data_IF_349817817182
#
_entry.id   IF_349817817182
#
_cell.length_a   1.000
_cell.length_b   1.000
_cell.length_c   1.000
_cell.angle_alpha   90.00
_cell.angle_beta   90.00
_cell.angle_gamma   90.00
#
_symmetry.space_group_name_H-M   'P 1'
#
loop_
_entity.id
_entity.type
_entity.pdbx_description
1 polymer ?
#
# COMPACT_ATOMS: atom_id res chain seq x y z
N UNK A 1 30.30 20.04 -2.64
CA UNK A 1 29.62 18.59 -2.24
C UNK A 1 29.02 19.19 -1.25
N UNK A 2 27.84 19.73 -0.73
CA UNK A 2 27.13 19.47 0.64
C UNK A 2 27.51 18.01 1.29
N UNK A 3 27.82 17.98 2.21
CA UNK A 3 27.43 16.53 2.75
C UNK A 3 25.49 16.45 2.87
N UNK A 4 25.15 15.10 2.82
CA UNK A 4 23.64 14.79 2.71
C UNK A 4 23.63 14.64 3.62
N UNK A 5 22.48 15.17 3.78
CA UNK A 5 21.39 15.08 5.09
C UNK A 5 21.23 14.53 6.17
N UNK A 6 21.76 13.96 7.62
CA UNK A 6 21.62 12.75 8.28
C UNK A 6 20.39 11.63 8.04
N UNK A 7 19.18 12.90 8.23
CA UNK A 7 17.88 12.47 8.17
C UNK A 7 17.19 11.99 7.66
N UNK A 8 17.61 12.75 6.28
CA UNK A 8 17.43 11.88 4.46
C UNK A 8 17.86 11.04 4.47
N UNK A 9 19.15 10.98 4.96
CA UNK A 9 19.46 9.27 4.65
C UNK A 9 19.07 8.17 5.80
N UNK A 10 18.51 8.62 6.62
CA UNK A 10 17.62 7.83 7.68
C UNK A 10 16.42 7.64 7.28
N UNK A 11 15.75 8.05 6.68
CA UNK A 11 14.23 8.13 6.03
C UNK A 11 14.56 7.20 4.95
N UNK A 12 15.44 7.45 3.73
CA UNK A 12 15.98 6.57 3.07
C UNK A 12 15.91 5.01 3.27
N UNK A 13 16.68 4.73 4.08
CA UNK A 13 17.19 3.44 4.64
C UNK A 13 15.99 3.01 5.17
N UNK A 14 14.98 3.79 6.40
CA UNK A 14 14.30 2.95 6.80
C UNK A 14 12.83 2.73 5.88
N UNK A 15 12.56 3.75 5.04
CA UNK A 15 11.46 3.26 4.06
C UNK A 15 12.07 2.18 3.20
N UNK A 16 13.08 1.86 3.26
CA UNK A 16 13.54 0.48 2.12
C UNK A 16 13.43 -0.52 2.65
N UNK A 17 13.86 -0.91 4.34
CA UNK A 17 13.63 -1.95 5.16
C UNK A 17 12.69 -2.17 5.47
N UNK A 18 11.58 -1.28 5.77
CA UNK A 18 9.94 -1.24 6.09
C UNK A 18 9.49 -2.47 4.66
N UNK A 19 10.13 -2.88 3.93
CA UNK A 19 9.30 -3.97 3.00
C UNK A 19 10.18 -5.01 3.07
N UNK A 20 9.93 -6.30 3.49
CA UNK A 20 10.50 -7.86 3.36
C UNK A 20 10.82 -7.88 2.19
N UNK A 21 10.41 -8.07 0.57
CA UNK A 21 11.38 -8.33 -0.74
C UNK A 21 12.08 -7.73 -0.60
N UNK A 22 12.39 -6.45 -0.12
CA UNK A 22 13.46 -5.47 0.03
C UNK A 22 14.64 -5.63 0.93
N UNK A 23 14.48 -6.23 1.79
CA UNK A 23 15.39 -6.75 3.07
C UNK A 23 15.74 -8.26 1.86
N UNK A 24 15.31 -9.45 1.65
CA UNK A 24 15.31 -9.89 0.87
C UNK A 24 16.84 -10.45 -0.13
N UNK A 25 16.10 -9.08 -0.97
CA UNK A 25 17.18 -8.68 -1.62
C UNK A 25 18.29 -8.38 -1.22
N UNK A 26 18.67 -7.35 0.15
CA UNK A 26 19.95 -6.76 -0.30
C UNK A 26 20.84 -7.70 0.52
N UNK A 27 20.02 -9.01 1.45
CA UNK A 27 20.35 -10.32 2.20
C UNK A 27 21.07 -10.85 0.99
N UNK A 28 20.50 -11.14 -0.43
CA UNK A 28 21.33 -11.88 -1.57
C UNK A 28 22.18 -11.56 -1.91
N UNK A 29 21.88 -10.02 -2.67
CA UNK A 29 23.02 -9.40 -2.66
C UNK A 29 24.28 -9.73 -1.86
N UNK A 30 24.18 -9.26 -0.69
CA UNK A 30 25.83 -9.29 0.24
C UNK A 30 26.03 -10.86 -0.10
N UNK A 31 25.26 -11.89 0.04
CA UNK A 31 25.46 -13.08 0.52
C UNK A 31 26.72 -13.35 -0.98
N UNK A 32 26.74 -12.83 -1.79
CA UNK A 32 27.62 -13.02 -2.93
C UNK A 32 28.55 -11.47 -2.93
N UNK A 33 30.15 -11.93 -3.05
CA UNK A 33 31.27 -10.85 -2.93
C UNK A 33 31.28 -10.09 -3.86
N UNK A 34 30.75 -10.70 -5.02
CA UNK A 34 30.47 -10.07 -6.81
C UNK A 34 29.44 -9.61 -6.89
N UNK A 35 28.69 -9.59 -6.54
CA UNK A 35 27.22 -9.12 -6.65
C UNK A 35 26.49 -10.23 -7.35
N UNK A 36 25.24 -10.07 -7.65
CA UNK A 36 24.38 -10.94 -8.35
C UNK A 36 23.54 -10.51 -9.56
N UNK A 37 23.09 -11.42 -10.32
CA UNK A 37 22.93 -11.39 -11.83
C UNK A 37 20.86 -11.15 -11.33
N UNK A 38 20.78 -10.42 -12.10
CA UNK A 38 19.01 -10.15 -12.51
C UNK A 38 18.42 -11.39 -11.94
N UNK A 39 18.81 -12.56 -12.90
CA UNK A 39 18.09 -14.10 -12.87
C UNK A 39 18.40 -14.41 -11.24
N UNK A 40 19.66 -14.39 -11.04
CA UNK A 40 19.74 -14.69 -9.46
C UNK A 40 18.58 -14.50 -8.35
N UNK A 41 18.73 -12.91 -8.08
CA UNK A 41 17.33 -12.32 -7.47
C UNK A 41 16.67 -13.03 -7.87
N UNK A 42 15.47 -13.19 -9.04
CA UNK A 42 14.71 -13.54 -9.18
C UNK A 42 14.28 -14.97 -8.60
N UNK A 43 15.53 -15.57 -9.07
CA UNK A 43 15.41 -17.30 -8.74
C UNK A 43 15.29 -17.65 -7.34
N UNK A 44 16.40 -16.51 -6.60
CA UNK A 44 16.25 -16.87 -4.72
C UNK A 44 14.43 -16.11 -4.27
N UNK A 45 13.93 -14.70 -4.98
CA UNK A 45 12.82 -14.13 -4.40
C UNK A 45 11.64 -15.09 -4.57
N UNK A 46 11.40 -15.84 -5.60
CA UNK A 46 10.40 -16.16 -6.12
C UNK A 46 9.04 -15.26 -6.94
N UNK A 47 9.93 -13.96 -6.88
CA UNK A 47 8.85 -12.74 -7.57
C UNK A 47 8.46 -12.91 -9.24
N UNK A 48 8.05 -12.63 -9.42
CA UNK A 48 7.97 -12.16 -11.59
C UNK A 48 8.49 -10.94 -11.44
N UNK A 49 8.74 -10.48 -12.42
CA UNK A 49 9.73 -9.93 -13.46
C UNK A 49 9.08 -8.24 -12.64
N UNK A 50 7.58 -7.88 -12.52
CA UNK A 50 7.09 -6.97 -12.80
C UNK A 50 7.47 -6.31 -11.31
N UNK A 51 7.40 -7.36 -10.17
CA UNK A 51 7.49 -6.99 -8.67
C UNK A 51 8.93 -7.00 -8.52
N UNK A 52 9.42 -7.75 -9.17
CA UNK A 52 11.36 -7.62 -9.12
C UNK A 52 11.65 -6.26 -9.10
N UNK A 53 11.35 -5.59 -10.62
CA UNK A 53 11.83 -4.59 -11.13
C UNK A 53 11.04 -3.39 -10.18
N UNK A 54 9.96 -3.53 -10.00
CA UNK A 54 9.46 -2.26 -8.78
C UNK A 54 10.11 -2.03 -7.55
N UNK A 55 10.94 -3.62 -7.00
CA UNK A 55 11.56 -3.58 -5.87
C UNK A 55 13.21 -2.74 -6.01
N UNK A 56 13.60 -3.63 -7.23
CA UNK A 56 14.87 -2.84 -7.39
C UNK A 56 15.45 -1.41 -7.64
N UNK A 57 13.62 -0.70 -8.64
CA UNK A 57 14.07 0.46 -8.67
C UNK A 57 13.89 1.38 -7.13
N UNK A 58 12.97 0.86 -6.48
CA UNK A 58 12.48 1.36 -4.50
C UNK A 58 14.20 1.07 -4.53
N UNK A 59 14.88 0.57 -4.65
CA UNK A 59 16.40 0.16 -3.65
C UNK A 59 17.66 1.12 -4.68
N UNK A 60 17.00 2.15 -5.91
CA UNK A 60 18.41 2.78 -6.16
C UNK A 60 18.77 3.86 -5.44
N UNK A 61 20.23 4.11 -5.10
CA UNK A 61 21.14 4.80 -4.61
C UNK A 61 21.69 3.54 -3.27
N UNK A 62 20.85 2.39 -2.21
CA UNK A 62 21.36 1.50 -1.66
C UNK A 62 21.85 0.24 -2.82
N UNK A 63 21.53 0.12 -3.87
CA UNK A 63 22.43 -0.88 -4.60
C UNK A 63 22.73 -0.01 -6.15
N UNK A 64 23.80 -0.79 -6.78
CA UNK A 64 24.46 -0.21 -7.86
C UNK A 64 24.07 -1.16 -9.11
N UNK A 65 23.47 -1.16 -10.04
CA UNK A 65 23.95 -2.34 -11.14
C UNK A 65 25.32 -1.65 -11.99
N UNK A 66 26.26 -2.70 -12.00
CA UNK A 66 27.41 -2.71 -12.88
C UNK A 66 26.96 -2.90 -14.64
N UNK A 67 27.85 -2.27 -14.79
CA UNK A 67 27.75 -2.54 -16.40
C UNK A 67 27.52 -4.19 -17.26
N UNK A 68 28.16 -5.20 -16.41
CA UNK A 68 27.51 -6.47 -16.52
C UNK A 68 25.93 -6.84 -15.90
N UNK A 69 25.24 -6.13 -15.48
CA UNK A 69 24.23 -5.76 -15.08
C UNK A 69 24.19 -7.59 -13.68
N UNK A 70 25.07 -6.82 -13.11
CA UNK A 70 25.56 -7.10 -11.89
C UNK A 70 25.05 -6.45 -10.29
N UNK A 71 24.26 -6.67 -9.71
CA UNK A 71 24.22 -5.74 -8.70
C UNK A 71 24.97 -6.18 -7.59
N UNK A 72 25.18 -5.29 -7.11
CA UNK A 72 26.10 -4.69 -5.84
C UNK A 72 25.37 -4.18 -4.81
N UNK A 73 25.61 -3.87 -3.33
CA UNK A 73 25.55 -2.91 -2.25
C UNK A 73 26.57 -1.59 -2.77
N UNK A 74 25.83 -0.54 -2.56
CA UNK A 74 26.75 0.67 -2.20
C UNK A 74 26.92 0.70 -0.77
N UNK A 75 27.76 1.83 -0.31
CA UNK A 75 28.07 2.21 1.22
C UNK A 75 26.80 2.76 2.14
N UNK A 76 25.54 2.88 1.32
CA UNK A 76 24.43 3.14 1.45
C UNK A 76 23.28 1.95 2.46
N UNK A 77 23.78 1.17 1.21
CA UNK A 77 23.24 -1.05 1.23
C UNK A 77 23.73 -1.08 2.32
N UNK A 78 25.22 -1.19 2.93
CA UNK A 78 25.76 -1.60 3.56
C UNK A 78 25.45 -1.20 4.96
N UNK A 79 25.13 -0.26 4.70
CA UNK A 79 24.69 0.86 6.28
C UNK A 79 23.09 0.44 6.51
N UNK A 80 22.42 0.03 5.65
CA UNK A 80 20.89 -0.65 5.64
C UNK A 80 21.07 -1.55 6.24
N UNK A 81 21.86 -2.31 5.97
CA UNK A 81 21.59 -3.98 6.00
C UNK A 81 22.80 -4.45 7.16
N UNK A 82 23.22 -3.48 7.96
CA UNK A 82 23.77 -3.78 9.39
C UNK A 82 23.28 -3.36 10.13
N UNK A 83 22.02 -2.09 10.08
CA UNK A 83 20.76 -1.68 10.62
C UNK A 83 19.95 -2.98 10.92
N UNK A 84 19.74 -3.53 9.55
CA UNK A 84 18.61 -4.91 9.91
C UNK A 84 19.58 -5.84 10.62
N UNK A 85 20.55 -6.43 10.41
CA UNK A 85 21.35 -7.12 11.36
C UNK A 85 21.32 -7.00 12.86
N UNK A 86 21.10 -6.04 13.09
CA UNK A 86 21.53 -4.95 14.75
C UNK A 86 20.23 -5.52 15.11
N UNK A 87 18.84 -5.23 15.10
CA UNK A 87 17.11 -5.64 14.81
C UNK A 87 17.68 -7.01 15.14
N UNK A 88 17.39 -7.86 14.07
CA UNK A 88 17.88 -9.49 14.50
C UNK A 88 18.66 -10.02 15.62
N UNK A 89 19.70 -9.12 15.85
CA UNK A 89 20.71 -9.91 17.29
C UNK A 89 20.42 -9.43 18.49
N UNK A 90 19.43 -8.23 18.66
CA UNK A 90 19.03 -7.76 19.58
C UNK A 90 17.37 -7.73 20.56
N UNK A 91 17.14 -8.43 19.52
CA UNK A 91 15.84 -9.07 19.98
C UNK A 91 15.48 -9.90 20.50
N UNK A 92 16.47 -10.70 20.78
CA UNK A 92 16.80 -11.91 21.45
C UNK A 92 16.20 -11.87 23.15
N UNK A 93 15.46 -11.14 23.77
CA UNK A 93 14.78 -11.48 24.45
C UNK A 93 13.06 -10.99 24.47
N UNK A 94 12.24 -10.89 25.88
CA UNK A 94 10.97 -10.75 25.89
C UNK A 94 10.55 -9.35 25.48
N UNK A 95 10.60 -8.49 24.53
CA UNK A 95 10.04 -7.29 24.19
C UNK A 95 9.00 -7.63 23.36
N UNK A 96 8.51 -8.60 23.37
CA UNK A 96 6.97 -8.95 22.79
C UNK A 96 5.86 -7.99 23.23
N UNK A 97 5.78 -7.68 24.47
CA UNK A 97 4.81 -6.96 24.88
C UNK A 97 5.05 -5.25 24.14
N UNK A 98 6.37 -4.61 24.69
CA UNK A 98 6.89 -3.27 23.86
C UNK A 98 6.48 -3.31 22.17
N UNK A 99 6.31 -4.23 21.37
CA UNK A 99 6.29 -4.74 20.10
C UNK A 99 4.67 -4.37 20.04
N UNK A 100 4.24 -5.17 20.94
CA UNK A 100 2.59 -4.88 21.53
C UNK A 100 1.80 -3.49 21.22
N UNK A 101 2.70 -2.87 22.19
CA UNK A 101 2.48 -1.49 22.36
C UNK A 101 2.82 -0.35 21.58
N UNK A 102 3.87 -0.59 20.86
CA UNK A 102 3.95 -0.08 19.68
C UNK A 102 3.36 -0.14 18.72
N UNK A 103 3.03 -0.99 17.98
CA UNK A 103 1.72 -1.98 17.12
C UNK A 103 0.40 -1.19 17.06
N UNK A 104 0.37 -1.02 18.23
CA UNK A 104 -1.15 -0.26 18.96
C UNK A 104 -1.44 0.48 18.87
N UNK A 105 -0.12 1.75 18.97
CA UNK A 105 -0.34 3.50 18.87
C UNK A 105 0.19 3.55 17.35
N UNK A 106 0.52 3.07 16.68
CA UNK A 106 1.31 3.05 15.04
C UNK A 106 -0.07 2.71 14.30
N UNK A 107 -1.06 2.05 14.98
CA UNK A 107 -2.55 1.68 14.23
C UNK A 107 -3.56 2.68 14.23
N UNK A 108 -3.74 3.61 13.02
CA UNK A 108 -4.88 4.71 12.66
C UNK A 108 -5.87 4.24 13.04
N UNK A 109 -5.86 5.32 14.09
CA UNK A 109 -7.48 4.67 14.27
C UNK A 109 -8.78 5.31 12.90
N UNK A 110 -8.00 5.52 12.30
CA UNK A 110 -8.74 6.58 10.86
C UNK A 110 -9.39 5.21 10.19
N UNK A 111 -8.73 4.34 9.70
CA UNK A 111 -8.76 2.96 9.17
C UNK A 111 -10.03 2.41 9.14
N UNK A 112 -10.71 2.31 10.32
CA UNK A 112 -12.29 1.75 10.94
C UNK A 112 -13.05 2.37 10.54
N UNK A 113 -12.60 3.08 11.00
CA UNK A 113 -14.34 4.62 11.01
C UNK A 113 -14.26 5.02 9.24
N UNK A 114 -13.26 5.18 8.49
CA UNK A 114 -13.46 5.77 7.02
C UNK A 114 -14.50 4.09 6.46
N UNK A 115 -13.38 2.82 6.94
CA UNK A 115 -14.02 1.90 6.24
C UNK A 115 -15.57 1.58 6.71
N UNK A 116 -16.25 1.64 7.97
CA UNK A 116 -17.58 1.65 8.58
C UNK A 116 -18.50 2.99 7.76
N UNK A 117 -17.88 4.16 7.54
CA UNK A 117 -18.57 5.38 7.06
C UNK A 117 -19.12 5.26 5.44
N UNK A 118 -17.98 4.48 4.90
CA UNK A 118 -18.08 3.74 3.02
C UNK A 118 -18.84 2.74 2.70
N UNK A 119 -19.04 1.80 4.25
CA UNK A 119 -19.88 0.68 4.02
C UNK A 119 -21.64 0.98 4.38
N UNK A 120 -21.66 2.07 5.44
CA UNK A 120 -22.98 2.65 5.68
C UNK A 120 -23.37 3.35 4.29
N UNK A 121 -22.77 4.18 3.34
CA UNK A 121 -22.85 4.80 2.51
C UNK A 121 -23.30 4.44 0.95
N UNK A 122 -22.81 3.36 1.13
CA UNK A 122 -22.57 1.97 0.24
C UNK A 122 -24.12 1.18 0.43
N UNK A 123 -24.88 0.73 1.05
CA UNK A 123 -25.98 0.40 1.83
C UNK A 123 -26.93 1.17 1.55
N UNK A 124 -26.65 2.40 2.18
CA UNK A 124 -27.83 3.79 2.14
C UNK A 124 -27.96 3.96 0.18
N UNK A 125 -27.12 4.36 -0.37
CA UNK A 125 -27.30 4.30 -1.67
C UNK A 125 -27.84 2.94 -2.71
N UNK A 126 -27.63 1.88 -2.18
CA UNK A 126 -28.19 0.81 -2.71
C UNK A 126 -29.81 0.66 -1.99
N UNK A 127 -29.95 0.92 -1.45
CA UNK A 127 -31.37 0.93 -0.72
C UNK A 127 -31.91 1.75 -1.49
N UNK A 128 -31.45 2.90 -1.83
CA UNK A 128 -32.35 4.06 -2.40
C UNK A 128 -32.32 3.74 -4.00
N UNK A 129 -31.33 3.09 -4.34
CA UNK A 129 -31.41 2.41 -6.26
C UNK A 129 -32.78 1.36 -6.32
N UNK A 130 -32.46 0.69 -5.00
CA UNK A 130 -33.98 -0.28 -5.30
C UNK A 130 -35.39 -0.16 -4.96
N UNK A 131 -35.29 0.73 -3.95
CA UNK A 131 -36.57 1.87 -3.93
C UNK A 131 -37.20 2.13 -5.32
N UNK A 132 -36.04 2.89 -5.65
CA UNK A 132 -36.52 3.69 -7.16
C UNK A 132 -36.70 3.29 -8.25
N UNK A 133 -36.32 1.74 -8.29
CA UNK A 133 -36.73 0.48 -9.60
C UNK A 133 -37.84 0.15 -9.09
N UNK A 134 -38.35 -0.23 -7.57
CA UNK A 134 -39.48 -0.91 -7.22
C UNK A 134 -40.91 0.64 -8.00
N UNK A 135 -40.27 1.71 -7.72
CA UNK A 135 -41.30 2.49 -8.47
C UNK A 135 -41.66 2.33 -9.87
N UNK A 136 -40.65 2.14 -10.23
CA UNK A 136 -40.10 1.91 -11.77
C UNK A 136 -41.24 1.00 -12.45
N UNK A 137 -41.46 -0.23 -11.84
CA UNK A 137 -41.88 -1.44 -12.61
C UNK A 137 -43.33 -1.30 -11.85
N UNK A 138 -43.73 -0.65 -11.09
CA UNK A 138 -45.17 -0.10 -10.26
C UNK A 138 -45.70 0.70 -10.88
N UNK A 139 -45.09 1.80 -12.30
CA UNK A 139 -45.60 2.66 -12.71
C UNK A 139 -47.49 2.65 -13.33
N UNK A 140 -47.63 1.55 -13.48
CA UNK A 140 -49.35 1.83 -13.96
C UNK A 140 -50.15 1.99 -12.76
N UNK A 141 -49.86 2.03 -11.82
CA UNK A 141 -50.36 2.14 -10.00
C UNK A 141 -50.07 3.39 -9.67
N UNK A 142 -49.11 4.20 -10.29
CA UNK A 142 -48.36 5.45 -9.51
C UNK A 142 -48.49 6.64 -10.40
N UNK A 143 -48.73 7.72 -9.89
CA UNK A 143 -48.92 8.73 -10.79
C UNK A 143 -47.32 9.04 -11.82
N UNK A 144 -47.74 10.07 -13.10
CA UNK A 144 -46.50 9.93 -14.08
C UNK A 144 -45.47 10.84 -13.23
N UNK A 145 -45.64 11.81 -12.59
CA UNK A 145 -44.41 12.74 -12.16
C UNK A 145 -43.60 12.14 -11.26
N UNK A 146 -44.12 10.58 -10.50
CA UNK A 146 -43.13 10.25 -9.17
C UNK A 146 -42.56 8.85 -10.14
N UNK A 147 -42.95 8.21 -11.18
CA UNK A 147 -41.99 7.53 -11.97
C UNK A 147 -41.15 8.55 -13.26
N UNK A 148 -41.30 9.81 -12.81
CA UNK A 148 -40.13 10.16 -13.86
C UNK A 148 -39.03 10.98 -12.58
N UNK A 149 -39.51 10.99 -11.27
CA UNK A 149 -38.67 11.41 -10.06
C UNK A 149 -37.97 9.77 -10.32
N UNK A 150 -38.55 9.07 -9.64
CA UNK A 150 -37.85 7.73 -9.30
C UNK A 150 -36.98 7.43 -10.53
N UNK A 151 -36.65 7.24 -11.84
CA UNK A 151 -35.95 7.39 -12.83
C UNK A 151 -34.54 7.69 -13.22
N UNK A 152 -34.58 9.70 -12.67
CA UNK A 152 -33.80 10.46 -12.51
C UNK A 152 -33.15 9.55 -10.95
N UNK A 153 -33.61 9.45 -10.13
CA UNK A 153 -33.34 9.14 -8.59
C UNK A 153 -32.49 7.86 -8.87
N UNK A 154 -32.83 6.73 -9.24
CA UNK A 154 -32.08 5.37 -9.87
C UNK A 154 -30.83 5.36 -10.69
N UNK A 155 -31.24 6.60 -11.75
CA UNK A 155 -30.01 6.88 -12.35
C UNK A 155 -29.04 7.56 -11.64
N UNK A 156 -28.95 8.56 -10.96
CA UNK A 156 -28.54 8.60 -10.17
C UNK A 156 -27.29 8.11 -9.33
N UNK A 157 -28.06 7.53 -8.10
CA UNK A 157 -28.03 6.79 -7.30
C UNK A 157 -27.24 5.15 -7.70
N UNK A 158 -27.61 4.78 -9.03
CA UNK A 158 -26.78 3.93 -9.84
C UNK A 158 -25.40 4.34 -9.93
N UNK A 159 -25.53 5.52 -10.85
CA UNK A 159 -23.84 6.30 -11.09
C UNK A 159 -22.80 6.28 -9.61
N UNK A 160 -23.72 6.83 -8.58
CA UNK A 160 -22.96 7.32 -6.91
C UNK A 160 -22.62 5.61 -6.77
N UNK A 161 -23.60 4.47 -6.51
CA UNK A 161 -23.31 3.33 -6.23
C UNK A 161 -22.06 2.38 -7.30
N UNK A 162 -21.61 2.60 -8.44
CA UNK A 162 -20.94 2.42 -9.44
C UNK A 162 -19.54 2.99 -8.63
N UNK A 163 -19.85 4.41 -8.64
CA UNK A 163 -18.39 4.93 -7.96
C UNK A 163 -17.77 4.41 -6.62
N UNK A 164 -19.03 4.19 -5.74
CA UNK A 164 -18.28 3.58 -4.29
C UNK A 164 -17.97 2.25 -4.63
N UNK A 165 -18.37 1.59 -5.48
CA UNK A 165 -17.89 0.03 -5.46
C UNK A 165 -16.37 0.10 -6.11
N UNK A 166 -16.40 0.87 -7.27
CA UNK A 166 -15.19 0.84 -7.84
C UNK A 166 -14.07 1.59 -6.78
N UNK A 167 -14.15 2.44 -5.75
CA UNK A 167 -13.50 3.14 -4.93
C UNK A 167 -13.24 1.73 -3.89
N UNK A 168 -14.12 1.23 -3.60
CA UNK A 168 -14.01 -0.08 -2.26
C UNK A 168 -13.01 -0.68 -3.18
N UNK A 169 -13.13 -1.33 -4.10
CA UNK A 169 -12.14 -2.29 -4.92
C UNK A 169 -10.77 -1.34 -4.82
N UNK A 170 -10.44 -0.01 -5.22
CA UNK A 170 -9.13 0.38 -5.21
C UNK A 170 -9.12 0.89 -3.53
N UNK A 171 -9.66 0.93 -2.64
CA UNK A 171 -9.38 1.58 -1.20
C UNK A 171 -7.93 1.19 -0.33
N UNK A 172 -7.55 0.11 -0.97
CA UNK A 172 -6.30 -0.29 -0.50
C UNK A 172 -5.35 1.15 -0.06
N UNK A 173 -4.83 1.31 -1.56
CA UNK A 173 -3.78 2.39 -1.64
C UNK A 173 -4.68 4.01 -1.79
N UNK A 174 -5.77 4.25 -2.02
CA UNK A 174 -6.06 5.37 -2.07
C UNK A 174 -6.31 6.06 -0.08
N UNK A 175 -6.97 4.83 0.29
CA UNK A 175 -6.84 5.44 1.80
C UNK A 175 -5.61 6.38 2.41
N UNK A 176 -4.60 4.94 1.91
CA UNK A 176 -3.25 5.12 2.34
C UNK A 176 -2.07 6.73 2.09
N UNK A 177 -2.84 6.91 0.78
CA UNK A 177 -2.39 7.97 0.02
C UNK A 177 -3.10 9.49 0.53
N UNK A 178 -4.02 9.67 0.82
CA UNK A 178 -4.94 10.52 1.80
C UNK A 178 -3.98 11.09 3.08
N UNK A 179 -4.56 9.93 3.94
CA UNK A 179 -3.61 9.58 5.17
C UNK A 179 -2.07 10.76 5.40
N UNK A 180 -1.48 9.76 4.24
CA UNK A 180 0.12 10.73 4.07
C UNK A 180 -0.47 12.25 3.93
N UNK A 181 -1.30 12.61 3.17
CA UNK A 181 -1.54 14.28 2.80
C UNK A 181 -2.43 14.88 3.54
N UNK A 182 -2.82 14.45 5.04
CA UNK A 182 -3.80 15.01 6.19
C UNK A 182 -2.68 15.50 7.02
N UNK A 183 -2.07 14.28 7.12
CA UNK A 183 -1.15 14.11 8.88
C UNK A 183 0.18 14.52 8.97
N UNK A 184 0.70 15.37 7.41
CA UNK A 184 1.72 15.86 6.66
C UNK A 184 1.26 17.63 6.51
#
# INVERSE_FOLDING_TARGET
>A
MSKPDKNEAEEVIIQALGHEERRNILKIIRASDEGVIYSGILGETNLDTGHLNYHLRNLEGLIKKGDDRIYTLTPLGEKALRLLNGIDTEINGDVTEYIKSAKSNQKSLLHPLIKLILIIFTIGTGITFLGSIIVLVNVRTIAANASLLALITAGISGVVLYYLLKIFRTVPEFVRRWEKKVLD
#
